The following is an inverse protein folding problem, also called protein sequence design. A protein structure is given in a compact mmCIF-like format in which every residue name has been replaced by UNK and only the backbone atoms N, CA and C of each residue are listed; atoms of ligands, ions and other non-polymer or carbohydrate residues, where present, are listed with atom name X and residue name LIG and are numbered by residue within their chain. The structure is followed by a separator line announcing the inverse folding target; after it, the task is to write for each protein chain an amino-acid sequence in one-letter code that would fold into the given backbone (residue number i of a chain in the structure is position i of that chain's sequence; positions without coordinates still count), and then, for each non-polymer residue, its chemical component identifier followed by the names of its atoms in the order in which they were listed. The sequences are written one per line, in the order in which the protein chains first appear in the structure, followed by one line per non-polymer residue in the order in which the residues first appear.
data_IF_312795433395
#
_entry.id   IF_312795433395
#
_cell.length_a   1.000
_cell.length_b   1.000
_cell.length_c   1.000
_cell.angle_alpha   90.00
_cell.angle_beta   90.00
_cell.angle_gamma   90.00
#
_symmetry.space_group_name_H-M   'P 1'
#
loop_
_entity.id
_entity.type
_entity.pdbx_description
1 polymer ?
#
# COMPACT_ATOMS: atom_id res chain seq x y z
N UNK A 1 3.20 -6.91 -33.39
CA UNK A 1 2.85 -5.39 -33.27
C UNK A 1 2.36 -5.51 -32.20
N UNK A 2 2.75 -5.33 -30.74
CA UNK A 2 2.13 -5.44 -29.48
C UNK A 2 1.77 -3.77 -29.67
N UNK A 3 0.08 -3.35 -29.40
CA UNK A 3 -0.27 -1.97 -29.15
C UNK A 3 0.27 -1.81 -27.78
N UNK A 4 1.43 -1.04 -27.63
CA UNK A 4 1.14 -0.38 -26.04
C UNK A 4 -0.08 0.63 -25.98
N UNK A 5 -0.76 -0.06 -25.87
CA UNK A 5 -2.09 0.51 -25.27
C UNK A 5 -1.58 1.21 -23.76
N UNK A 6 -2.31 2.56 -23.67
CA UNK A 6 -1.70 3.34 -22.65
C UNK A 6 -2.69 3.27 -21.33
N UNK A 7 -2.58 2.53 -20.72
CA UNK A 7 -2.78 1.69 -19.23
C UNK A 7 -4.15 3.07 -19.02
N UNK A 8 -5.66 2.54 -19.06
CA UNK A 8 -6.80 3.20 -18.90
C UNK A 8 -6.83 4.69 -17.72
N UNK A 9 -6.31 3.87 -16.54
CA UNK A 9 -6.09 4.61 -15.60
C UNK A 9 -5.21 5.72 -15.38
N UNK A 10 -4.06 5.98 -16.00
CA UNK A 10 -2.98 7.49 -16.13
C UNK A 10 -4.07 9.00 -16.08
N UNK A 11 -3.19 9.27 -14.76
CA UNK A 11 -2.37 9.55 -14.58
C UNK A 11 -2.22 8.41 -12.71
N UNK A 12 -1.37 7.53 -13.06
CA UNK A 12 -1.08 6.67 -11.83
C UNK A 12 -0.84 7.43 -10.48
N UNK A 13 -0.99 6.51 -9.40
CA UNK A 13 -0.71 7.33 -8.15
C UNK A 13 0.59 7.60 -7.92
N UNK A 14 0.79 8.21 -7.38
CA UNK A 14 2.20 9.33 -6.87
C UNK A 14 2.68 8.25 -5.72
N UNK A 15 4.01 7.50 -6.49
CA UNK A 15 5.11 6.75 -5.37
C UNK A 15 6.10 7.06 -5.36
N UNK A 16 7.24 6.86 -3.65
CA UNK A 16 8.06 7.41 -3.37
C UNK A 16 8.99 6.10 -2.63
N UNK A 17 10.06 5.77 -3.16
CA UNK A 17 10.65 4.53 -2.71
C UNK A 17 11.67 5.84 -1.86
N UNK A 18 12.21 5.01 -0.20
CA UNK A 18 13.12 4.98 0.46
C UNK A 18 14.21 4.11 1.09
N UNK A 19 15.26 4.61 1.05
CA UNK A 19 15.82 3.01 2.18
C UNK A 19 16.29 3.54 3.43
N UNK A 20 15.91 2.19 4.54
CA UNK A 20 15.67 2.51 5.89
C UNK A 20 17.07 3.28 6.60
N UNK A 21 18.01 3.67 5.77
CA UNK A 21 19.19 4.12 6.34
C UNK A 21 18.97 5.58 5.57
N UNK A 22 18.41 5.77 5.00
CA UNK A 22 18.43 7.56 4.24
C UNK A 22 17.41 8.37 5.23
N UNK A 23 16.43 7.82 5.91
CA UNK A 23 15.80 8.90 6.36
C UNK A 23 15.85 9.30 7.60
N UNK A 24 16.04 10.90 7.47
CA UNK A 24 16.38 11.70 8.12
C UNK A 24 15.74 11.14 9.41
N UNK A 25 16.53 11.21 10.64
CA UNK A 25 16.40 11.40 12.18
C UNK A 25 15.43 12.56 12.65
N UNK A 26 15.53 13.63 12.01
CA UNK A 26 14.72 14.99 12.33
C UNK A 26 13.75 14.16 12.15
N UNK A 27 13.00 13.11 11.35
CA UNK A 27 11.38 12.99 10.99
C UNK A 27 11.01 12.20 12.05
N UNK A 28 11.70 11.94 13.11
CA UNK A 28 11.15 11.29 14.65
C UNK A 28 9.94 12.84 14.79
N UNK A 29 10.17 14.22 14.70
CA UNK A 29 9.51 15.39 15.04
C UNK A 29 8.52 15.49 13.84
N UNK A 30 8.21 14.46 13.25
CA UNK A 30 7.00 15.21 12.43
C UNK A 30 5.93 13.50 13.26
N UNK A 31 6.17 13.17 14.09
CA UNK A 31 5.46 11.93 14.92
C UNK A 31 4.56 12.45 15.86
N UNK A 32 3.53 11.72 16.16
CA UNK A 32 2.54 12.46 17.04
C UNK A 32 3.35 11.33 17.87
N UNK A 33 2.07 11.79 19.56
CA UNK A 33 2.69 11.03 20.38
C UNK A 33 2.51 9.66 20.44
N UNK A 34 1.34 9.16 19.97
CA UNK A 34 1.25 7.80 19.90
C UNK A 34 1.89 7.15 18.92
N UNK A 35 2.45 8.04 18.04
CA UNK A 35 3.14 6.78 16.79
C UNK A 35 4.71 6.89 17.44
N UNK A 36 5.12 8.02 18.34
CA UNK A 36 6.49 8.02 19.21
C UNK A 36 6.05 6.77 20.34
N UNK A 37 5.41 6.67 20.97
CA UNK A 37 4.78 5.17 22.08
C UNK A 37 4.76 4.03 21.05
N UNK A 38 4.55 3.78 20.22
CA UNK A 38 4.33 2.91 19.62
C UNK A 38 5.85 2.77 18.96
N UNK A 39 6.33 3.79 18.52
CA UNK A 39 8.28 3.71 17.90
C UNK A 39 8.96 2.56 19.28
N UNK A 40 8.70 3.14 20.34
CA UNK A 40 9.39 3.36 21.33
C UNK A 40 9.19 1.74 21.86
N UNK A 41 7.99 1.03 21.64
CA UNK A 41 7.68 -0.44 21.95
C UNK A 41 8.58 -1.56 21.24
N UNK A 42 8.83 -0.95 19.99
CA UNK A 42 9.84 -1.59 18.85
C UNK A 42 11.00 -2.10 19.55
N UNK A 43 10.86 -3.65 20.17
CA UNK A 43 12.79 -4.31 20.25
C UNK A 43 13.38 -4.08 19.37
N UNK A 44 12.88 -4.58 18.05
CA UNK A 44 13.85 -4.27 17.11
C UNK A 44 14.35 -3.58 16.26
N UNK A 45 15.89 -3.13 16.36
CA UNK A 45 15.58 -1.84 15.22
C UNK A 45 15.22 -1.53 14.13
N UNK A 46 15.75 -2.79 13.49
CA UNK A 46 15.57 -2.99 12.04
C UNK A 46 14.20 -3.02 11.60
N UNK A 47 13.35 -3.21 12.47
CA UNK A 47 11.33 -2.75 12.51
C UNK A 47 11.22 -1.72 13.18
N UNK A 48 11.84 -0.48 13.80
CA UNK A 48 11.60 0.61 14.61
C UNK A 48 12.05 1.51 13.49
N UNK A 49 13.40 1.38 12.51
CA UNK A 49 13.28 2.31 11.30
C UNK A 49 13.14 2.21 10.06
N UNK A 50 12.34 1.16 9.99
CA UNK A 50 11.53 0.42 8.62
C UNK A 50 9.75 1.38 9.10
N UNK A 51 9.05 1.37 10.19
CA UNK A 51 8.23 2.04 10.88
C UNK A 51 8.53 3.72 11.17
N UNK A 52 9.44 4.16 11.13
CA UNK A 52 9.84 5.64 11.08
C UNK A 52 9.96 6.01 9.56
N UNK A 53 10.35 5.10 8.69
CA UNK A 53 11.03 5.75 7.32
C UNK A 53 9.36 5.79 6.91
N UNK A 54 8.76 4.63 6.81
CA UNK A 54 7.11 4.92 6.33
C UNK A 54 6.69 6.00 7.14
N UNK A 55 6.39 6.41 8.17
CA UNK A 55 5.82 7.22 9.05
C UNK A 55 6.21 8.92 8.11
N UNK A 56 7.75 8.75 8.31
CA UNK A 56 8.26 10.48 7.68
C UNK A 56 8.24 9.97 5.88
N UNK A 57 8.10 9.05 5.48
CA UNK A 57 8.21 9.19 3.61
C UNK A 57 6.77 9.16 3.72
N UNK A 58 5.46 8.77 4.30
CA UNK A 58 4.15 8.79 4.05
C UNK A 58 3.78 11.02 4.56
N UNK A 59 4.21 11.16 5.49
CA UNK A 59 4.10 12.40 5.59
C UNK A 59 4.52 13.61 4.61
N UNK A 60 6.15 13.24 3.71
CA UNK A 60 6.57 14.31 3.27
C UNK A 60 5.77 13.86 2.02
N UNK A 61 5.19 12.89 1.38
CA UNK A 61 4.67 12.68 0.03
C UNK A 61 3.47 13.33 -0.01
N UNK A 62 2.65 13.03 0.92
CA UNK A 62 0.87 13.63 1.56
C UNK A 62 1.41 15.17 1.47
N UNK A 63 2.13 15.90 1.98
CA UNK A 63 2.53 17.10 1.80
C UNK A 63 2.70 17.54 0.75
N UNK A 64 4.08 16.61 -0.36
CA UNK A 64 3.60 17.57 -1.71
C UNK A 64 2.37 17.60 -2.40
N UNK A 65 2.00 16.45 -2.01
CA UNK A 65 0.60 16.42 -3.60
C UNK A 65 -0.59 17.42 -2.41
N UNK A 66 -0.46 17.24 -1.52
CA UNK A 66 -1.60 18.19 -0.60
C UNK A 66 -1.13 19.43 -0.87
N UNK A 67 0.05 19.86 -1.03
CA UNK A 67 0.37 21.46 -0.91
C UNK A 67 0.41 22.30 0.46
N UNK A 68 0.67 21.08 1.41
CA UNK A 68 0.96 21.56 2.57
C UNK A 68 1.94 21.20 3.36
N UNK A 69 2.60 21.81 4.73
CA UNK A 69 3.82 21.05 5.52
C UNK A 69 4.08 20.00 6.06
N UNK A 70 4.51 19.18 6.08
CA UNK A 70 4.77 17.46 7.06
C UNK A 70 3.58 17.89 8.07
N UNK A 71 4.12 18.51 9.05
CA UNK A 71 3.48 19.31 10.45
C UNK A 71 2.27 19.08 10.36
N UNK A 72 1.40 19.43 9.30
CA UNK A 72 0.47 19.54 9.02
C UNK A 72 -0.54 18.15 8.83
N UNK A 73 0.28 16.92 8.33
CA UNK A 73 -0.60 15.69 7.69
C UNK A 73 -0.48 15.42 9.33
N UNK A 74 -1.67 15.07 9.29
CA UNK A 74 -2.31 14.23 10.47
C UNK A 74 -2.59 12.70 9.75
N UNK A 75 -2.29 11.55 10.40
CA UNK A 75 -2.35 10.15 10.23
C UNK A 75 -3.54 9.15 11.32
N UNK A 76 -4.89 8.90 11.33
CA UNK A 76 -5.35 8.53 12.03
C UNK A 76 -5.19 7.17 11.34
N UNK A 77 -4.90 6.23 12.88
CA UNK A 77 -5.27 4.37 12.88
C UNK A 77 -6.09 3.75 13.64
N UNK A 78 -7.01 4.45 13.73
CA UNK A 78 -7.83 4.11 14.82
C UNK A 78 -8.84 2.72 13.72
N UNK A 79 -8.83 1.14 14.63
CA UNK A 79 -9.38 0.31 13.62
C UNK A 79 -10.66 0.44 14.51
N UNK A 80 -11.48 -0.91 13.57
CA UNK A 80 -13.01 -0.76 14.43
C UNK A 80 -12.65 -1.76 15.87
N UNK A 81 -11.34 -2.07 15.95
CA UNK A 81 -11.63 -2.57 17.34
C UNK A 81 -11.17 -1.45 18.45
N UNK A 82 -11.03 -0.29 18.12
CA UNK A 82 -10.45 1.36 18.83
C UNK A 82 -8.67 1.21 18.86
N UNK A 83 -8.21 0.22 18.60
CA UNK A 83 -7.06 0.37 18.28
C UNK A 83 -6.00 0.71 17.56
N UNK A 84 -4.82 1.48 17.99
CA UNK A 84 -3.96 2.60 16.90
C UNK A 84 -3.32 1.85 15.89
N UNK A 85 -3.91 0.54 15.14
CA UNK A 85 -3.20 -0.37 14.54
C UNK A 85 -3.81 -0.61 13.05
N UNK A 86 -4.82 0.42 12.65
CA UNK A 86 -6.02 0.18 11.31
C UNK A 86 -4.80 0.79 10.67
N UNK A 87 -5.51 0.53 8.94
CA UNK A 87 -4.83 1.49 8.10
C UNK A 87 -4.54 3.05 8.19
N UNK A 88 -3.75 3.45 7.22
CA UNK A 88 -3.15 4.97 7.84
C UNK A 88 -4.43 5.94 7.25
N UNK A 89 -5.24 6.53 7.60
CA UNK A 89 -6.34 7.61 7.42
C UNK A 89 -5.68 8.97 7.27
N UNK A 90 -5.18 9.64 6.09
CA UNK A 90 -4.90 10.92 6.11
C UNK A 90 -5.60 12.34 6.74
N UNK A 91 -5.23 13.09 7.30
CA UNK A 91 -6.09 13.95 7.80
C UNK A 91 -5.21 15.39 8.08
N UNK A 92 -5.71 16.62 8.41
CA UNK A 92 -5.20 18.06 8.63
C UNK A 92 -5.17 18.68 6.97
N UNK A 93 -4.05 18.84 6.90
CA UNK A 93 -4.00 19.05 5.64
C UNK A 93 -3.97 18.30 4.30
N UNK A 94 -4.01 17.14 4.83
CA UNK A 94 -3.89 15.90 3.48
C UNK A 94 -5.38 15.14 3.48
N UNK A 95 -6.22 15.77 3.96
CA UNK A 95 -7.52 15.06 4.31
C UNK A 95 -7.92 15.22 2.72
N UNK A 96 -8.58 13.70 2.69
CA UNK A 96 -9.33 13.61 0.88
C UNK A 96 -8.44 12.91 0.52
N UNK A 97 -7.24 12.68 0.83
CA UNK A 97 -6.46 11.48 0.52
C UNK A 97 -6.45 10.25 1.00
N UNK A 98 -5.88 9.58 -0.19
CA UNK A 98 -5.28 7.91 0.37
C UNK A 98 -4.05 7.75 0.25
N UNK A 99 -3.60 6.66 1.28
CA UNK A 99 -2.21 6.83 1.50
C UNK A 99 -1.71 4.87 2.16
N UNK A 100 -0.97 4.72 0.88
CA UNK A 100 -0.32 2.89 1.65
C UNK A 100 1.38 3.03 1.31
N UNK A 101 1.72 2.26 2.36
CA UNK A 101 3.30 2.32 2.68
C UNK A 101 3.12 0.53 2.49
N UNK A 102 4.43 0.04 2.55
CA UNK A 102 4.98 -1.36 2.45
C UNK A 102 6.71 -1.17 2.86
N UNK A 103 7.21 -2.10 3.11
CA UNK A 103 8.46 -2.30 3.21
C UNK A 103 9.01 -3.87 2.98
N UNK A 104 10.39 -3.86 2.90
CA UNK A 104 10.87 -5.53 2.74
C UNK A 104 12.58 -5.20 2.52
N UNK A 105 13.25 -6.07 3.24
CA UNK A 105 14.27 -5.49 3.92
C UNK A 105 14.62 -4.17 4.29
N UNK A 106 15.49 -3.54 3.03
CA UNK A 106 15.76 -2.17 3.60
C UNK A 106 14.82 -0.78 2.88
N UNK A 107 13.94 -1.76 2.12
CA UNK A 107 13.36 -0.90 1.04
C UNK A 107 11.99 -0.34 2.09
N UNK A 108 11.64 1.13 1.83
CA UNK A 108 10.08 1.47 2.15
C UNK A 108 9.68 2.10 0.93
N UNK A 109 8.35 1.80 0.59
CA UNK A 109 7.68 2.26 -0.54
C UNK A 109 5.92 3.10 -0.16
N UNK A 110 6.24 4.08 -0.39
CA UNK A 110 4.71 4.67 -0.26
C UNK A 110 4.49 5.17 -1.29
N UNK A 111 2.70 4.75 -1.35
CA UNK A 111 1.99 5.30 -2.48
C UNK A 111 0.72 6.28 -2.39
N UNK A 112 0.55 7.35 -3.04
CA UNK A 112 -0.29 8.61 -2.55
C UNK A 112 -1.41 8.62 -3.85
N UNK A 113 -2.75 8.74 -3.60
CA UNK A 113 -3.87 9.23 -4.81
C UNK A 113 -4.87 9.74 -4.08
N UNK A 114 -5.97 10.49 -5.01
CA UNK A 114 -7.53 10.42 -4.38
C UNK A 114 -8.34 9.03 -4.55
N UNK A 115 -7.61 8.47 -5.03
CA UNK A 115 -8.93 7.05 -4.97
C UNK A 115 -7.89 5.93 -4.14
N UNK A 116 -8.89 4.93 -3.47
CA UNK A 116 -8.29 3.78 -2.75
C UNK A 116 -6.87 3.27 -3.34
N UNK A 117 -6.17 3.67 -2.80
CA UNK A 117 -4.24 2.66 -3.48
C UNK A 117 -3.94 1.90 -2.06
N UNK A 118 -3.07 1.33 -2.60
CA UNK A 118 -2.19 0.04 -2.35
C UNK A 118 -1.24 -0.30 -2.77
N UNK A 119 0.03 -0.36 -1.76
CA UNK A 119 1.26 -1.12 -2.42
C UNK A 119 1.84 -1.82 -1.88
N UNK A 120 2.57 -2.64 -2.15
CA UNK A 120 3.67 -3.57 -1.92
C UNK A 120 4.76 -3.65 -2.80
N UNK A 121 5.70 -4.02 -1.63
CA UNK A 121 7.28 -4.55 -1.85
C UNK A 121 7.79 -5.59 -1.49
N UNK A 122 8.29 -6.58 -2.26
CA UNK A 122 8.84 -7.64 -1.69
C UNK A 122 10.38 -8.05 -1.98
N UNK A 123 11.28 -8.47 -1.38
CA UNK A 123 12.22 -9.14 -1.29
C UNK A 123 12.30 -10.19 -2.56
N UNK A 124 12.97 -10.52 -3.11
CA UNK A 124 12.96 -11.77 -4.06
C UNK A 124 13.88 -12.82 -3.27
N UNK A 125 13.54 -14.23 -2.86
CA UNK A 125 14.11 -15.21 -1.88
C UNK A 125 14.81 -15.66 -3.04
N UNK A 126 15.82 -16.41 -1.68
CA UNK A 126 16.88 -17.54 -2.92
C UNK A 126 15.97 -18.86 -3.06
N UNK A 127 14.67 -19.03 -2.52
CA UNK A 127 14.02 -20.57 -2.47
C UNK A 127 13.26 -19.88 -3.09
N UNK A 128 12.76 -20.78 -3.69
CA UNK A 128 11.45 -21.11 -4.43
C UNK A 128 10.05 -21.22 -3.25
N UNK A 129 8.97 -20.72 -3.87
CA UNK A 129 7.63 -20.90 -2.87
C UNK A 129 7.07 -22.46 -2.67
N UNK A 130 7.16 -22.83 -1.40
CA UNK A 130 6.64 -24.37 -1.02
C UNK A 130 5.50 -24.45 -1.85
N UNK A 131 5.00 -25.54 -2.61
CA UNK A 131 3.49 -26.01 -3.40
C UNK A 131 2.16 -25.89 -2.00
N UNK A 132 2.76 -25.73 -0.79
CA UNK A 132 1.56 -25.56 0.27
C UNK A 132 1.32 -24.05 -0.22
N UNK A 133 2.19 -23.16 -0.28
CA UNK A 133 1.87 -21.57 -0.28
C UNK A 133 1.59 -21.40 -1.65
N UNK A 134 1.96 -22.16 -2.68
CA UNK A 134 1.41 -21.58 -3.51
C UNK A 134 0.01 -21.89 -3.81
N UNK A 135 -0.59 -23.03 -3.46
CA UNK A 135 -2.27 -23.13 -3.27
C UNK A 135 -2.85 -22.28 -2.21
N UNK A 136 -1.85 -21.78 -1.36
CA UNK A 136 -3.16 -20.30 -0.91
C UNK A 136 -2.77 -19.00 -1.39
N UNK A 137 -1.75 -18.94 -2.42
CA UNK A 137 -1.72 -17.46 -3.17
C UNK A 137 -2.90 -17.74 -4.31
N UNK A 138 -2.47 -18.55 -4.94
CA UNK A 138 -2.90 -19.11 -6.59
C UNK A 138 -4.25 -18.87 -6.57
N UNK A 139 -5.07 -17.81 -7.78
CA UNK A 139 -6.75 -17.87 -7.56
C UNK A 139 -6.75 -19.41 -8.57
N UNK A 140 -8.12 -19.72 -8.87
CA UNK A 140 -8.39 -20.39 -9.59
C UNK A 140 -7.60 -20.36 -10.92
N UNK A 141 -7.40 -21.06 -11.68
CA UNK A 141 -7.01 -20.87 -13.01
C UNK A 141 -5.92 -19.52 -13.59
N UNK A 142 -4.92 -19.37 -12.70
CA UNK A 142 -3.50 -18.38 -12.43
C UNK A 142 -2.55 -19.99 -13.02
N UNK A 143 -1.79 -19.34 -13.41
CA UNK A 143 -0.58 -20.16 -13.71
C UNK A 143 0.31 -20.06 -13.04
N UNK A 144 1.23 -21.13 -12.21
CA UNK A 144 2.13 -20.54 -11.40
C UNK A 144 3.20 -19.94 -11.54
N UNK A 145 4.19 -19.35 -10.75
CA UNK A 145 5.00 -18.03 -10.69
C UNK A 145 6.31 -19.00 -11.61
N UNK A 146 7.20 -18.59 -12.27
CA UNK A 146 8.23 -18.91 -12.60
C UNK A 146 9.37 -18.50 -11.61
N UNK A 147 9.40 -19.59 -10.47
CA UNK A 147 10.23 -19.04 -9.16
C UNK A 147 10.23 -17.81 -8.43
N UNK A 148 11.18 -17.95 -7.78
CA UNK A 148 10.90 -16.86 -6.65
C UNK A 148 10.68 -15.37 -6.92
N UNK A 149 11.34 -15.05 -7.85
CA UNK A 149 11.00 -13.69 -9.17
C UNK A 149 9.97 -13.02 -9.12
N UNK A 150 8.88 -14.56 -9.78
CA UNK A 150 7.75 -14.31 -10.13
C UNK A 150 6.78 -14.69 -9.30
N UNK A 151 7.08 -15.14 -8.40
CA UNK A 151 6.09 -15.60 -6.74
C UNK A 151 6.09 -14.57 -5.97
N UNK A 152 7.57 -13.49 -5.57
CA UNK A 152 7.74 -11.76 -5.68
C UNK A 152 6.84 -11.33 -6.15
N UNK A 153 6.69 -11.02 -7.12
CA UNK A 153 5.88 -10.47 -8.40
C UNK A 153 4.09 -10.80 -8.36
N UNK A 154 3.96 -12.21 -8.25
CA UNK A 154 2.37 -12.18 -8.29
C UNK A 154 1.98 -12.19 -6.06
N UNK A 155 2.88 -12.54 -5.84
CA UNK A 155 2.63 -11.84 -4.19
C UNK A 155 2.43 -10.30 -3.70
N UNK A 156 3.57 -9.25 -4.11
CA UNK A 156 3.09 -8.19 -4.07
C UNK A 156 2.32 -7.48 -4.88
N UNK A 157 2.00 -8.02 -6.43
CA UNK A 157 0.38 -7.34 -6.98
C UNK A 157 -0.86 -7.82 -5.94
N UNK A 158 -1.18 -8.66 -5.59
CA UNK A 158 -2.17 -9.09 -4.73
C UNK A 158 -1.55 -8.40 -3.62
N UNK A 159 -1.05 -8.12 -2.54
CA UNK A 159 -1.04 -7.39 -1.52
C UNK A 159 -0.83 -6.09 -1.37
N UNK A 160 -0.60 -5.51 -2.63
CA UNK A 160 -0.94 -4.14 -3.36
C UNK A 160 -2.50 -3.72 -3.74
N UNK A 161 -3.41 -4.95 -3.88
CA UNK A 161 -4.35 -4.57 -3.92
C UNK A 161 -5.31 -4.97 -2.93
N UNK A 162 -5.26 -5.87 -1.78
CA UNK A 162 -5.90 -5.90 -0.59
C UNK A 162 -5.54 -4.74 -0.04
N UNK A 163 -4.39 -4.03 0.30
CA UNK A 163 -4.03 -2.83 0.99
C UNK A 163 -4.93 -2.10 0.35
N UNK A 164 -5.12 -1.90 -0.96
CA UNK A 164 -6.16 -0.79 -1.25
C UNK A 164 -7.01 -1.52 -1.10
N UNK A 165 -8.33 -2.26 -1.07
CA UNK A 165 -9.28 -2.59 -0.39
C UNK A 165 -9.58 -2.32 1.42
N UNK A 166 -8.61 -2.35 1.69
CA UNK A 166 -8.32 -2.27 3.61
C UNK A 166 -8.31 -3.55 3.78
N UNK A 167 -8.86 -4.54 3.23
CA UNK A 167 -9.62 -5.80 4.12
C UNK A 167 -8.26 -6.90 4.82
N UNK A 168 -7.37 -6.25 4.87
CA UNK A 168 -6.35 -6.94 5.70
C UNK A 168 -6.07 -8.34 5.06
N UNK A 169 -5.47 -9.19 5.60
CA UNK A 169 -5.83 -11.04 5.47
C UNK A 169 -7.43 -11.72 5.74
N UNK A 170 -8.34 -10.47 5.66
CA UNK A 170 -9.96 -11.16 5.64
C UNK A 170 -9.96 -11.68 4.81
N UNK A 171 -9.49 -11.13 3.44
CA UNK A 171 -9.54 -11.50 2.01
C UNK A 171 -8.62 -12.14 1.40
N UNK A 172 -8.82 -13.63 1.34
CA UNK A 172 -7.76 -14.49 0.74
C UNK A 172 -7.27 -14.12 -0.37
N UNK A 173 -6.11 -14.43 -0.27
CA UNK A 173 -4.84 -14.02 -1.84
C UNK A 173 -5.32 -15.41 -3.14
N UNK A 174 -6.30 -16.38 -2.76
CA UNK A 174 -6.71 -17.75 -3.29
C UNK A 174 -8.11 -16.80 -4.01
N UNK A 175 -8.74 -15.86 -3.42
CA UNK A 175 -9.81 -15.09 -4.23
C UNK A 175 -9.03 -13.50 -5.25
N UNK A 176 -7.93 -13.57 -5.17
CA UNK A 176 -7.39 -12.16 -5.42
C UNK A 176 -6.97 -12.89 -6.65
N UNK A 177 -7.50 -12.42 -8.33
CA UNK A 177 -7.20 -12.85 -9.67
C UNK A 177 -6.65 -11.54 -10.03
N UNK A 178 -5.50 -11.88 -10.74
CA UNK A 178 -4.12 -10.67 -11.48
C UNK A 178 -4.25 -11.45 -12.97
N UNK A 179 -5.13 -10.18 -13.96
CA UNK A 179 -4.99 -10.80 -14.96
C UNK A 179 -3.72 -9.97 -15.65
N UNK A 180 -2.81 -10.67 -17.23
CA UNK A 180 -1.60 -9.92 -17.78
C UNK A 180 -2.15 -8.56 -18.21
N UNK A 181 -3.16 -8.06 -18.48
CA UNK A 181 -3.64 -6.31 -18.76
C UNK A 181 -3.39 -5.71 -17.58
N UNK A 182 -2.89 -6.22 -16.77
CA UNK A 182 -2.55 -5.73 -15.08
C UNK A 182 -4.18 -4.79 -14.30
N UNK A 183 -5.21 -6.00 -14.52
CA UNK A 183 -6.70 -5.62 -14.01
C UNK A 183 -6.38 -6.84 -12.85
N UNK A 184 -7.15 -6.74 -11.56
CA UNK A 184 -7.38 -7.32 -10.52
C UNK A 184 -8.71 -7.41 -9.88
N UNK A 185 -9.26 -8.37 -8.92
CA UNK A 185 -10.34 -8.30 -8.69
C UNK A 185 -10.50 -9.60 -7.36
N UNK A 186 -11.08 -9.35 -6.31
CA UNK A 186 -11.34 -10.29 -5.26
C UNK A 186 -12.15 -11.28 -5.85
N UNK A 187 -12.91 -11.44 -6.86
CA UNK A 187 -14.07 -11.95 -7.36
C UNK A 187 -15.59 -11.06 -7.47
N UNK A 188 -16.90 -11.32 -7.46
CA UNK A 188 -18.37 -10.62 -8.18
C UNK A 188 -18.55 -9.83 -6.45
N UNK A 189 -18.75 -8.83 -7.33
CA UNK A 189 -18.93 -7.67 -6.03
C UNK A 189 -17.71 -6.81 -5.77
N UNK A 190 -16.63 -7.36 -6.10
CA UNK A 190 -15.24 -6.94 -5.14
C UNK A 190 -14.71 -5.66 -6.08
N UNK A 191 -14.55 -4.52 -5.64
CA UNK A 191 -14.15 -3.00 -6.24
C UNK A 191 -12.69 -4.18 -7.43
N UNK A 192 -12.95 -3.38 -8.88
CA UNK A 192 -11.84 -3.88 -9.37
C UNK A 192 -11.01 -2.83 -9.26
N UNK A 193 -9.53 -3.21 -9.35
CA UNK A 193 -7.98 -2.56 -9.58
C UNK A 193 -7.41 -2.78 -10.58
N UNK A 194 -6.47 -2.07 -11.06
CA UNK A 194 -5.01 -1.78 -11.62
C UNK A 194 -3.91 -2.01 -11.24
N UNK A 195 -3.23 -2.54 -11.75
CA UNK A 195 -1.85 -2.65 -11.12
C UNK A 195 -0.53 -2.10 -12.03
N UNK A 196 0.40 -1.27 -11.79
CA UNK A 196 1.44 -1.04 -12.08
C UNK A 196 2.80 -1.63 -11.39
N UNK A 197 3.48 -2.22 -12.02
CA UNK A 197 4.43 -3.05 -11.34
C UNK A 197 5.98 -1.34 -11.45
N UNK A 198 6.14 -1.22 -10.19
CA UNK A 198 7.37 -0.37 -10.00
C UNK A 198 8.53 -0.72 -10.63
N UNK A 199 8.87 -0.34 -11.42
CA UNK A 199 10.67 -0.72 -11.58
C UNK A 199 11.52 0.23 -10.87
N UNK A 200 12.06 0.53 -9.84
CA UNK A 200 13.18 1.48 -8.94
C UNK A 200 13.88 1.79 -10.02
N UNK A 201 14.31 2.94 -10.17
CA UNK A 201 15.24 4.01 -10.88
C UNK A 201 17.01 3.24 -10.91
N UNK A 202 16.99 2.47 -9.75
CA UNK A 202 18.16 2.19 -9.52
C UNK A 202 18.25 0.69 -9.31
N UNK A 203 19.17 0.03 -9.89
CA UNK A 203 19.10 -1.25 -9.81
C UNK A 203 19.07 -2.36 -8.73
N UNK A 204 17.51 -2.68 -8.12
CA UNK A 204 17.85 -3.86 -6.73
C UNK A 204 17.34 -4.98 -7.45
N UNK A 205 18.18 -5.69 -8.08
CA UNK A 205 17.50 -7.01 -8.81
C UNK A 205 16.87 -7.93 -7.77
N UNK A 206 16.88 -7.66 -6.31
CA UNK A 206 16.01 -8.43 -5.48
C UNK A 206 14.86 -8.23 -4.91
N UNK A 207 14.27 -7.20 -5.70
CA UNK A 207 12.60 -6.94 -5.07
C UNK A 207 11.77 -6.86 -6.02
N UNK A 208 10.53 -6.93 -5.87
CA UNK A 208 9.67 -6.58 -6.94
C UNK A 208 8.73 -5.83 -6.07
N UNK A 209 7.75 -5.14 -6.67
CA UNK A 209 6.71 -4.04 -5.63
C UNK A 209 6.08 -3.50 -6.97
N UNK A 210 4.19 -3.50 -6.56
CA UNK A 210 3.32 -3.00 -7.19
C UNK A 210 2.71 -2.15 -6.35
N UNK A 211 1.82 -1.06 -7.18
CA UNK A 211 0.88 -0.06 -6.41
C UNK A 211 -0.38 -0.71 -7.49
N UNK A 212 -1.43 -0.54 -6.46
CA UNK A 212 -2.73 -1.11 -6.83
C UNK A 212 -3.41 0.21 -6.82
N UNK A 213 -4.58 0.87 -7.20
CA UNK A 213 -5.96 1.66 -7.75
C UNK A 213 -6.94 0.73 -8.25
N UNK A 214 -7.72 1.21 -6.79
CA UNK A 214 -9.13 0.88 -7.02
C UNK A 214 -10.42 1.98 -7.92
N UNK A 215 -11.30 1.34 -8.64
CA UNK A 215 -12.04 1.52 -9.77
C UNK A 215 -13.46 1.42 -9.29
N UNK A 216 -13.91 2.14 -9.40
CA UNK A 216 -15.16 1.86 -9.23
C UNK A 216 -16.44 3.62 -8.25
N UNK A 217 -17.90 3.39 -8.99
CA UNK A 217 -18.08 4.91 -9.06
C UNK A 217 -18.55 5.04 -7.62
N UNK A 218 -18.34 4.21 -6.84
CA UNK A 218 -19.14 4.23 -5.29
C UNK A 218 -17.35 4.17 -4.38
N UNK A 219 -16.17 4.35 -4.67
CA UNK A 219 -15.11 4.02 -3.70
C UNK A 219 -14.87 5.98 -3.18
N UNK A 220 -15.00 5.69 -2.09
CA UNK A 220 -14.26 6.65 -1.38
C UNK A 220 -13.60 6.48 -0.83
N UNK A 221 -12.23 7.80 -0.32
CA UNK A 221 -11.41 7.36 0.94
C UNK A 221 -11.99 7.10 2.14
N UNK A 222 -11.05 5.82 2.95
CA UNK A 222 -11.16 5.18 3.68
C UNK A 222 -11.42 6.55 4.78
N UNK A 223 -13.12 6.74 5.61
CA UNK A 223 -12.73 7.78 6.61
C UNK A 223 -12.49 7.18 8.26
N UNK A 224 -12.35 8.09 8.80
CA UNK A 224 -12.20 7.28 10.44
C UNK A 224 -12.90 6.54 11.16
N UNK A 225 -12.69 5.90 11.94
CA UNK A 225 -13.53 5.01 12.67
C UNK A 225 -14.88 6.20 13.23
N UNK A 226 -16.05 6.27 13.46
CA UNK A 226 -16.59 7.18 14.11
C UNK A 226 -17.24 8.65 13.26
N UNK A 227 -17.00 8.70 12.14
CA UNK A 227 -17.45 9.49 10.92
C UNK A 227 -18.39 8.85 10.09
N UNK A 228 -19.70 9.02 10.32
CA UNK A 228 -20.74 8.86 9.65
C UNK A 228 -21.62 10.18 8.91
N UNK A 229 -21.42 9.90 7.68
CA UNK A 229 -22.35 10.78 6.62
C UNK A 229 -23.23 11.22 7.17
N UNK A 230 -23.54 12.24 8.21
CA UNK A 230 -24.51 12.99 9.11
C UNK A 230 -25.46 14.27 7.85
N UNK A 231 -24.77 14.10 6.99
CA UNK A 231 -24.61 15.76 5.99
C UNK A 231 -25.82 14.84 4.85
N UNK A 232 -26.26 14.11 4.64
CA UNK A 232 -27.47 13.30 3.42
C UNK A 232 -28.71 13.76 3.69
N UNK A 233 -29.39 14.16 4.70
CA UNK A 233 -30.87 13.84 5.43
C UNK A 233 -30.58 16.09 5.32
N UNK A 234 -30.97 16.86 4.16
CA UNK A 234 -31.73 17.87 4.23
C UNK A 234 -31.54 18.64 2.86
N UNK A 235 -32.55 17.94 2.07
CA UNK A 235 -33.34 18.52 1.01
C UNK A 235 -34.47 18.24 0.91
#
# INVERSE_FOLDING_TARGET
MLSSGASPVAPWPRVRWGTVGEVDPRGESLLDAAERERLAALRAPARRARSLGAAVLMRELLAEVAGCRPEEVGLDRTCGCGEPHGRPVPTGGAAGWCVSASHSGPFVVVAVDRQPVGVDVELVRDEAPSRQLLQRVLAPGEEPPLGAAGFAALWSAKEAYLKALGTGLSTPMASVRVWGDGSVSAGRGAPRGWLQELVPSTPLPVARAHVCRLVGDDLRPASRVGETDDDAQEA
#
